data_IF_807609750328
#
_entry.id   IF_807609750328
#
_cell.length_a   1.000
_cell.length_b   1.000
_cell.length_c   1.000
_cell.angle_alpha   90.00
_cell.angle_beta   90.00
_cell.angle_gamma   90.00
#
_symmetry.space_group_name_H-M   'P 1'
#
loop_
_entity.id
_entity.type
_entity.pdbx_description
1 polymer ?
#
# COMPACT_ATOMS: atom_id res chain seq x y z
N UNK A 1 55.55 -27.88 22.00
CA UNK A 1 56.29 -27.38 22.74
C UNK A 1 56.87 -26.69 23.23
N UNK A 2 58.45 -27.27 24.06
CA UNK A 2 58.75 -27.33 25.59
C UNK A 2 58.69 -25.35 25.48
N UNK A 3 59.10 -24.72 26.94
CA UNK A 3 58.80 -23.19 27.46
C UNK A 3 60.26 -22.91 26.93
N UNK A 4 60.28 -21.47 26.92
CA UNK A 4 61.32 -20.82 28.19
C UNK A 4 60.81 -19.58 28.25
N UNK A 5 61.67 -18.92 28.77
CA UNK A 5 61.44 -17.08 29.38
C UNK A 5 60.97 -16.57 29.98
N UNK A 6 60.87 -17.20 31.59
CA UNK A 6 60.39 -15.70 32.32
C UNK A 6 61.16 -14.40 32.37
N UNK A 7 60.87 -13.16 32.82
CA UNK A 7 61.59 -12.68 33.83
C UNK A 7 60.53 -11.39 34.35
N UNK A 8 60.94 -11.33 35.82
CA UNK A 8 60.56 -10.48 36.78
C UNK A 8 60.94 -9.07 36.30
N UNK A 9 60.37 -8.68 36.89
CA UNK A 9 60.59 -7.60 38.60
C UNK A 9 59.81 -6.36 38.91
N UNK A 10 59.56 -6.49 40.22
CA UNK A 10 59.23 -5.13 40.95
C UNK A 10 60.03 -4.43 41.44
N UNK A 11 60.17 -3.10 41.56
CA UNK A 11 60.68 -2.29 42.34
C UNK A 11 59.78 -1.32 42.17
N UNK A 12 60.11 -0.28 43.43
CA UNK A 12 60.61 0.23 44.59
C UNK A 12 60.01 1.36 44.99
N UNK A 13 60.21 1.23 46.48
CA UNK A 13 59.47 2.33 47.53
C UNK A 13 59.42 3.41 47.41
N UNK A 14 59.12 4.49 47.55
CA UNK A 14 58.92 5.86 48.55
C UNK A 14 58.83 7.18 48.11
N UNK A 15 57.68 7.82 48.67
CA UNK A 15 58.21 8.85 49.85
C UNK A 15 57.35 10.50 49.20
N UNK A 16 56.38 11.23 49.70
CA UNK A 16 55.79 12.25 50.09
C UNK A 16 56.26 13.61 49.22
N UNK A 17 55.62 14.84 49.24
CA UNK A 17 54.64 15.55 49.99
C UNK A 17 53.71 16.22 49.06
N UNK A 18 53.12 16.77 50.19
CA UNK A 18 51.66 17.45 49.52
C UNK A 18 51.93 19.46 49.46
N UNK A 19 51.10 19.82 48.43
CA UNK A 19 50.42 21.01 48.62
C UNK A 19 50.79 21.97 47.68
N UNK A 20 49.40 22.52 46.95
CA UNK A 20 49.43 24.22 46.76
C UNK A 20 49.22 24.43 45.69
N UNK A 21 48.63 24.17 44.64
CA UNK A 21 47.29 25.51 44.06
C UNK A 21 48.31 26.88 43.10
N UNK A 22 47.12 27.14 41.87
CA UNK A 22 47.23 27.98 40.91
C UNK A 22 46.88 27.48 39.50
N UNK A 23 46.00 27.14 39.67
CA UNK A 23 45.35 27.31 37.78
C UNK A 23 44.46 27.90 37.56
N UNK A 24 44.67 28.99 36.74
CA UNK A 24 43.84 30.07 35.96
C UNK A 24 42.71 29.30 34.73
N UNK A 25 41.47 30.17 34.83
CA UNK A 25 40.68 30.34 33.87
C UNK A 25 40.85 30.03 32.89
N UNK A 26 40.22 28.53 32.04
CA UNK A 26 39.35 28.36 30.87
C UNK A 26 38.24 28.02 30.50
N UNK A 27 37.14 28.55 30.47
CA UNK A 27 35.93 28.25 30.54
C UNK A 27 35.94 27.59 29.15
N UNK A 28 35.04 26.12 29.14
CA UNK A 28 34.35 25.50 27.75
C UNK A 28 33.39 24.82 28.76
N UNK A 29 32.19 25.19 28.08
CA UNK A 29 31.02 25.44 28.50
C UNK A 29 30.57 23.58 28.29
N UNK A 30 30.02 22.77 29.51
CA UNK A 30 29.09 21.42 28.64
C UNK A 30 28.41 21.55 28.43
N UNK A 31 27.89 20.86 27.56
CA UNK A 31 26.41 20.69 27.08
C UNK A 31 26.75 19.05 27.09
N UNK A 32 25.11 18.98 27.73
CA UNK A 32 24.70 17.33 27.66
C UNK A 32 24.16 16.78 26.50
N UNK A 33 25.56 16.06 25.75
CA UNK A 33 24.70 14.90 24.50
C UNK A 33 24.07 14.04 25.15
N UNK A 34 22.79 13.57 25.11
CA UNK A 34 22.02 12.83 25.46
C UNK A 34 21.23 12.44 23.67
N UNK A 35 22.27 11.49 23.38
CA UNK A 35 21.53 10.99 21.87
C UNK A 35 21.51 9.82 22.09
N UNK A 36 20.47 9.23 22.63
CA UNK A 36 19.97 7.89 22.65
C UNK A 36 19.95 7.62 20.74
N UNK A 37 20.85 6.28 20.91
CA UNK A 37 20.66 5.22 19.37
C UNK A 37 18.94 5.48 19.01
N UNK A 38 19.12 6.33 17.88
CA UNK A 38 17.73 6.07 17.43
C UNK A 38 18.15 5.01 16.64
N UNK A 39 16.98 4.21 16.45
CA UNK A 39 16.97 2.69 16.01
C UNK A 39 17.14 2.61 14.70
N UNK A 40 17.87 2.25 13.57
CA UNK A 40 17.78 2.11 12.54
C UNK A 40 16.62 1.37 11.55
N UNK A 41 15.72 1.39 11.47
CA UNK A 41 14.81 0.77 10.86
C UNK A 41 15.28 -0.07 9.89
N UNK A 42 14.77 -1.46 9.74
CA UNK A 42 15.40 -2.20 8.87
C UNK A 42 14.98 -1.51 7.52
N UNK A 43 16.04 -2.42 6.11
CA UNK A 43 15.77 -1.93 5.43
C UNK A 43 14.16 -2.33 4.96
N UNK A 44 13.41 -1.88 4.44
CA UNK A 44 12.17 -3.02 3.78
C UNK A 44 10.76 -2.22 4.77
N UNK A 45 10.87 -1.99 5.35
CA UNK A 45 9.30 -1.54 6.03
C UNK A 45 9.39 0.23 5.04
N UNK A 46 7.86 -0.09 4.81
CA UNK A 46 6.86 1.04 4.32
C UNK A 46 7.38 2.00 5.09
N UNK A 47 7.70 3.19 4.17
CA UNK A 47 7.66 4.71 5.01
C UNK A 47 6.48 4.57 5.97
N UNK A 48 6.42 4.97 7.27
CA UNK A 48 5.60 4.80 8.37
C UNK A 48 4.37 5.92 8.25
N UNK A 49 5.23 6.98 7.21
CA UNK A 49 4.71 8.24 6.99
C UNK A 49 4.20 8.92 5.64
N UNK A 50 4.34 7.99 4.74
CA UNK A 50 3.54 7.59 3.37
C UNK A 50 1.95 7.21 3.34
N UNK A 51 1.07 7.40 3.29
CA UNK A 51 -0.16 7.02 3.10
C UNK A 51 -0.16 5.97 1.87
N UNK A 52 -0.68 4.70 2.31
CA UNK A 52 -0.54 3.50 1.35
C UNK A 52 -1.02 4.07 -0.44
N UNK A 53 -2.17 4.73 -0.39
CA UNK A 53 -2.22 4.96 -1.61
C UNK A 53 -1.42 5.78 -2.43
N UNK A 54 -0.35 6.73 -1.70
CA UNK A 54 0.57 7.33 -2.42
C UNK A 54 1.70 6.64 -2.75
N UNK A 55 1.99 5.66 -1.39
CA UNK A 55 3.21 4.27 -1.94
C UNK A 55 2.99 3.51 -3.17
N UNK A 56 1.87 3.15 -3.51
CA UNK A 56 0.84 2.40 -5.05
C UNK A 56 1.11 3.22 -6.02
N UNK A 57 0.74 4.84 -5.95
CA UNK A 57 0.70 5.48 -7.14
C UNK A 57 2.00 6.03 -7.49
N UNK A 58 3.13 6.05 -6.59
CA UNK A 58 4.57 5.89 -7.47
C UNK A 58 4.97 4.84 -7.83
N UNK A 59 4.20 3.66 -8.28
CA UNK A 59 4.60 2.81 -9.05
C UNK A 59 4.05 3.00 -10.83
N UNK A 60 2.86 3.86 -10.42
CA UNK A 60 2.41 4.08 -11.79
C UNK A 60 2.38 5.10 -12.65
N UNK A 61 2.39 4.94 -13.66
CA UNK A 61 2.71 6.16 -14.83
C UNK A 61 1.33 6.52 -14.95
N UNK A 62 1.53 7.61 -15.78
CA UNK A 62 0.13 8.54 -16.18
C UNK A 62 -1.38 8.18 -16.59
N UNK A 63 -0.71 7.12 -17.50
CA UNK A 63 -1.79 5.76 -18.23
C UNK A 63 -2.59 5.06 -17.13
N UNK A 64 -2.75 5.43 -15.83
CA UNK A 64 -3.15 4.43 -14.73
C UNK A 64 -4.01 5.11 -13.82
N UNK A 65 -5.16 4.85 -13.01
CA UNK A 65 -6.14 5.58 -12.46
C UNK A 65 -5.55 4.80 -10.89
N UNK A 66 -5.07 5.60 -10.11
CA UNK A 66 -4.91 4.71 -8.54
C UNK A 66 -5.43 5.00 -7.54
N UNK A 67 -6.25 4.09 -6.95
CA UNK A 67 -7.41 4.88 -6.35
C UNK A 67 -7.84 3.69 -5.13
N UNK A 68 -8.57 4.19 -3.70
CA UNK A 68 -8.80 3.96 -2.98
C UNK A 68 -10.09 2.85 -3.09
N UNK A 69 -9.89 1.57 -2.04
CA UNK A 69 -10.80 0.36 -2.35
C UNK A 69 -10.79 -0.39 -3.79
N UNK A 70 -11.13 -2.19 -3.56
CA UNK A 70 -10.90 -2.35 -4.95
C UNK A 70 -12.50 -2.08 -5.59
N UNK A 71 -12.56 -2.12 -6.89
CA UNK A 71 -13.56 -1.90 -7.68
C UNK A 71 -14.92 -2.57 -7.61
N UNK A 72 -16.13 -1.91 -8.43
CA UNK A 72 -16.75 -3.35 -8.11
C UNK A 72 -18.13 -2.98 -7.05
N UNK A 73 -19.38 -3.32 -7.05
CA UNK A 73 -20.34 -3.11 -6.14
C UNK A 73 -20.31 -4.32 -5.37
N UNK A 74 -19.94 -5.52 -5.64
CA UNK A 74 -19.21 -6.39 -4.89
C UNK A 74 -18.12 -7.15 -5.01
N UNK A 75 -16.73 -6.09 -4.65
CA UNK A 75 -15.53 -6.21 -5.02
C UNK A 75 -14.67 -7.63 -4.56
N UNK A 76 -13.79 -8.03 -5.11
CA UNK A 76 -13.12 -9.08 -4.71
C UNK A 76 -12.71 -9.44 -3.50
N UNK A 77 -12.45 -10.79 -3.21
CA UNK A 77 -11.54 -10.79 -1.52
C UNK A 77 -11.30 -12.28 -2.10
N UNK A 78 -10.47 -12.89 -0.62
CA UNK A 78 -10.02 -14.50 -0.58
C UNK A 78 -10.04 -14.51 0.95
N UNK A 79 -10.53 -15.98 0.93
CA UNK A 79 -10.16 -16.72 2.90
C UNK A 79 -9.04 -17.39 2.24
N UNK A 80 -8.46 -18.07 3.57
CA UNK A 80 -7.43 -18.72 4.44
C UNK A 80 -8.13 -20.36 4.24
N UNK A 81 -8.57 -21.13 3.70
CA UNK A 81 -8.58 -22.57 4.11
C UNK A 81 -8.36 -23.18 4.28
N UNK A 82 -6.54 -23.07 4.17
CA UNK A 82 -5.54 -24.19 4.01
C UNK A 82 -4.91 -23.72 4.86
N UNK A 83 -4.41 -24.70 5.97
CA UNK A 83 -3.55 -24.37 7.27
C UNK A 83 -2.08 -23.93 6.92
N UNK A 84 -1.32 -22.95 7.67
CA UNK A 84 0.21 -22.57 7.46
C UNK A 84 0.31 -21.93 5.49
N UNK A 85 -0.77 -21.26 5.39
CA UNK A 85 -0.89 -20.42 4.07
C UNK A 85 -0.03 -19.61 4.12
N UNK A 86 1.12 -19.37 3.62
CA UNK A 86 1.92 -18.41 2.91
C UNK A 86 1.85 -18.10 1.33
N UNK A 87 1.70 -16.97 1.75
CA UNK A 87 1.80 -15.99 0.39
C UNK A 87 2.98 -15.21 0.13
N UNK A 88 3.01 -14.96 -1.24
CA UNK A 88 4.00 -14.14 -1.82
C UNK A 88 3.67 -12.53 -1.55
N UNK A 89 4.29 -11.78 -1.19
CA UNK A 89 4.39 -10.73 -0.66
C UNK A 89 5.33 -9.01 -1.03
N UNK A 90 5.37 -8.21 -0.97
CA UNK A 90 6.37 -7.11 -1.13
C UNK A 90 6.48 -6.37 -0.22
N UNK A 91 7.76 -5.65 -0.14
CA UNK A 91 7.82 -4.55 1.29
C UNK A 91 7.45 -3.31 0.58
N UNK A 92 7.76 -3.29 -0.93
CA UNK A 92 7.04 -1.92 -2.05
C UNK A 92 5.93 -2.93 -3.21
N UNK A 93 4.85 -2.16 -3.73
CA UNK A 93 3.91 -2.47 -4.13
C UNK A 93 4.83 -2.27 -5.88
N UNK A 94 5.63 -2.74 -5.99
CA UNK A 94 6.29 -2.82 -7.66
C UNK A 94 5.53 -3.66 -8.49
N UNK A 95 4.42 -3.81 -9.13
CA UNK A 95 3.61 -4.69 -10.16
C UNK A 95 4.57 -5.27 -10.98
N UNK A 96 5.83 -5.05 -11.07
CA UNK A 96 6.68 -5.28 -12.09
C UNK A 96 8.31 -6.12 -11.56
N UNK A 97 8.60 -6.01 -10.11
CA UNK A 97 8.84 -6.54 -9.23
C UNK A 97 8.50 -7.80 -8.88
N UNK A 98 9.65 -9.28 -8.59
CA UNK A 98 9.13 -10.62 -7.95
C UNK A 98 9.04 -10.11 -6.70
N UNK A 99 7.90 -11.22 -6.00
CA UNK A 99 8.01 -10.71 -4.32
C UNK A 99 8.85 -11.08 -3.66
N UNK A 100 9.35 -10.07 -2.77
CA UNK A 100 10.40 -10.28 -1.88
C UNK A 100 10.18 -10.44 -0.45
N UNK A 101 9.25 -10.72 0.13
CA UNK A 101 8.47 -11.30 1.33
C UNK A 101 7.62 -12.18 1.36
N UNK A 102 7.58 -12.72 2.07
CA UNK A 102 6.65 -14.20 2.61
C UNK A 102 5.83 -13.88 3.69
N UNK A 103 4.61 -13.67 3.19
CA UNK A 103 3.41 -13.53 4.73
C UNK A 103 2.65 -14.22 4.92
N UNK A 104 2.76 -15.35 6.01
CA UNK A 104 1.95 -16.30 6.54
C UNK A 104 0.84 -15.60 6.69
N UNK A 105 -0.27 -16.41 7.08
CA UNK A 105 -1.66 -15.93 7.04
C UNK A 105 -2.10 -17.39 8.02
N UNK A 106 -2.93 -16.20 8.90
CA UNK A 106 -3.93 -17.43 10.06
C UNK A 106 -4.74 -18.03 8.84
N UNK A 107 -5.13 -19.44 9.37
CA UNK A 107 -6.74 -20.29 8.90
C UNK A 107 -7.74 -19.51 8.95
N UNK A 108 -8.68 -19.44 8.43
CA UNK A 108 -10.11 -18.61 8.39
C UNK A 108 -9.92 -17.28 7.94
N UNK A 109 -8.38 -16.18 7.90
CA UNK A 109 -8.60 -15.14 7.50
C UNK A 109 -9.17 -14.96 6.44
N UNK A 110 -9.81 -13.97 6.56
CA UNK A 110 -10.64 -13.48 4.98
C UNK A 110 -10.32 -12.02 4.91
N UNK A 111 -9.47 -11.77 3.72
CA UNK A 111 -8.93 -10.29 3.05
C UNK A 111 -9.57 -9.74 2.50
N UNK A 112 -11.02 -8.90 2.83
CA UNK A 112 -11.50 -7.74 1.68
C UNK A 112 -12.16 -6.51 2.29
N UNK A 113 -12.55 -5.91 1.74
CA UNK A 113 -12.84 -4.65 2.38
C UNK A 113 -14.19 -4.30 2.85
N UNK A 114 -14.64 -5.50 3.22
CA UNK A 114 -16.09 -5.21 3.80
C UNK A 114 -15.83 -6.43 5.47
N UNK A 115 -14.87 -7.16 5.53
CA UNK A 115 -14.69 -7.56 6.60
C UNK A 115 -13.97 -6.68 7.87
N UNK A 116 -15.18 -5.81 8.03
CA UNK A 116 -14.81 -4.66 8.83
C UNK A 116 -13.67 -4.94 10.37
N UNK A 117 -14.11 -5.99 10.95
CA UNK A 117 -13.61 -6.51 12.40
C UNK A 117 -12.22 -6.85 12.12
N UNK A 118 -11.84 -7.31 10.52
CA UNK A 118 -10.38 -7.62 10.15
C UNK A 118 -9.93 -6.47 9.85
N UNK A 119 -10.22 -5.73 8.86
CA UNK A 119 -9.64 -4.49 8.69
C UNK A 119 -9.37 -3.50 9.61
N UNK A 120 -10.23 -3.33 10.55
CA UNK A 120 -9.41 -2.66 11.78
C UNK A 120 -8.38 -3.51 12.62
N UNK A 121 -8.38 -4.82 12.60
CA UNK A 121 -7.63 -5.21 13.75
C UNK A 121 -6.42 -5.11 13.65
N UNK A 122 -6.08 -5.96 11.69
CA UNK A 122 -5.44 -5.83 11.18
C UNK A 122 -4.76 -4.76 10.37
N UNK A 123 -5.15 -3.48 10.09
CA UNK A 123 -4.97 -2.30 9.86
C UNK A 123 -4.63 -2.39 8.18
N UNK A 124 -6.13 -3.24 7.51
CA UNK A 124 -5.66 -3.25 6.14
C UNK A 124 -6.08 -2.21 4.97
N UNK A 125 -5.70 -2.02 4.15
CA UNK A 125 -5.85 -1.07 3.16
C UNK A 125 -6.00 -1.88 1.81
N UNK A 126 -6.97 -1.57 1.01
CA UNK A 126 -7.22 -1.60 -0.19
C UNK A 126 -6.99 -0.60 -1.29
N UNK A 127 -6.40 -0.74 -2.24
CA UNK A 127 -5.42 0.49 -3.03
C UNK A 127 -5.68 -1.01 -4.77
N UNK A 128 -6.52 -0.18 -5.70
CA UNK A 128 -7.23 -0.14 -7.14
C UNK A 128 -5.52 0.05 -8.00
N UNK A 129 -4.80 -0.45 -8.66
CA UNK A 129 -4.43 0.12 -9.84
C UNK A 129 -5.21 0.07 -11.05
N UNK A 130 -5.80 0.62 -12.03
CA UNK A 130 -6.70 0.54 -13.14
C UNK A 130 -5.65 1.04 -14.21
N UNK A 131 -5.08 0.61 -15.20
CA UNK A 131 -4.78 0.93 -16.29
C UNK A 131 -5.82 1.70 -16.89
N UNK A 132 -5.76 2.85 -17.67
CA UNK A 132 -6.56 3.72 -18.52
C UNK A 132 -6.14 4.21 -19.86
N UNK A 133 -6.71 3.77 -20.90
CA UNK A 133 -6.83 4.54 -22.30
C UNK A 133 -7.94 5.82 -22.52
N UNK A 134 -7.12 6.90 -22.67
CA UNK A 134 -8.12 8.01 -23.66
C UNK A 134 -9.10 7.57 -24.95
N UNK A 135 -10.39 7.61 -24.41
CA UNK A 135 -11.37 7.03 -25.64
C UNK A 135 -11.73 8.41 -26.09
N UNK A 136 -12.03 8.20 -27.50
CA UNK A 136 -12.61 9.75 -28.59
C UNK A 136 -14.15 9.14 -28.59
N UNK A 137 -14.43 10.66 -28.02
CA UNK A 137 -15.92 10.74 -28.41
C UNK A 137 -16.45 10.89 -29.81
N UNK A 138 -16.96 9.97 -30.21
CA UNK A 138 -17.49 9.79 -31.78
C UNK A 138 -18.81 10.52 -32.29
N UNK A 139 -19.95 11.00 -31.40
CA UNK A 139 -20.96 11.67 -31.43
C UNK A 139 -21.57 12.62 -30.37
N UNK A 140 -22.41 13.25 -31.09
CA UNK A 140 -22.50 14.91 -30.44
C UNK A 140 -23.61 14.18 -29.51
N UNK A 141 -23.15 14.71 -27.88
CA UNK A 141 -23.91 14.60 -26.80
C UNK A 141 -24.33 15.11 -25.61
N UNK A 142 -25.44 15.06 -24.38
CA UNK A 142 -25.31 15.39 -23.11
C UNK A 142 -25.52 14.58 -22.31
N UNK A 143 -24.82 14.54 -21.55
CA UNK A 143 -24.54 13.48 -20.60
C UNK A 143 -25.16 14.05 -19.11
N UNK A 144 -25.64 13.40 -18.45
CA UNK A 144 -25.95 13.89 -16.84
C UNK A 144 -24.86 13.07 -16.11
N UNK A 145 -23.93 14.06 -15.47
CA UNK A 145 -23.06 13.07 -14.58
C UNK A 145 -22.98 14.02 -12.89
N UNK A 146 -21.89 13.64 -12.04
CA UNK A 146 -21.65 14.11 -10.70
C UNK A 146 -20.10 14.97 -10.54
N UNK A 147 -20.24 15.37 -10.16
CA UNK A 147 -18.60 16.08 -9.33
C UNK A 147 -17.94 15.10 -8.10
N UNK A 148 -17.38 14.27 -8.75
CA UNK A 148 -16.45 13.18 -7.57
C UNK A 148 -15.85 14.49 -6.00
N UNK A 149 -16.00 15.31 -6.52
CA UNK A 149 -15.16 16.41 -5.22
C UNK A 149 -16.46 16.71 -4.50
N UNK A 150 -17.79 16.57 -5.41
CA UNK A 150 -18.65 17.44 -4.74
C UNK A 150 -20.17 16.59 -5.39
N UNK A 151 -20.59 15.70 -4.99
CA UNK A 151 -21.58 14.40 -5.75
C UNK A 151 -23.19 15.11 -5.32
N UNK A 152 -22.93 16.39 -4.47
CA UNK A 152 -24.70 16.88 -4.06
C UNK A 152 -24.83 17.36 -5.97
N UNK A 153 -23.76 17.90 -6.50
CA UNK A 153 -24.07 18.89 -7.64
C UNK A 153 -24.19 17.82 -9.01
N UNK A 154 -25.25 17.79 -9.52
CA UNK A 154 -25.62 17.43 -10.50
C UNK A 154 -24.95 18.57 -12.09
N UNK A 155 -24.31 17.97 -12.56
CA UNK A 155 -24.25 18.72 -13.86
C UNK A 155 -24.71 18.33 -15.41
N UNK A 156 -24.80 18.62 -16.22
CA UNK A 156 -25.11 18.23 -17.42
C UNK A 156 -23.68 18.27 -18.48
N UNK A 157 -22.85 17.63 -18.95
CA UNK A 157 -21.42 17.32 -20.00
C UNK A 157 -22.56 17.28 -21.10
N UNK A 158 -21.88 18.21 -21.73
CA UNK A 158 -21.66 18.25 -23.39
C UNK A 158 -20.54 17.98 -24.11
N UNK A 159 -20.64 17.15 -24.71
CA UNK A 159 -19.62 15.93 -25.54
C UNK A 159 -19.75 16.03 -27.03
N UNK A 160 -18.18 16.72 -27.79
CA UNK A 160 -18.53 16.88 -28.87
C UNK A 160 -17.68 16.02 -29.71
N UNK A 161 -17.54 15.34 -30.71
CA UNK A 161 -17.00 14.11 -31.55
C UNK A 161 -15.71 14.97 -31.68
N UNK A 162 -14.73 14.49 -31.27
CA UNK A 162 -12.82 14.35 -31.30
C UNK A 162 -12.55 14.71 -29.55
N UNK A 163 -13.52 14.82 -28.75
CA UNK A 163 -13.49 15.15 -27.62
C UNK A 163 -12.73 13.82 -26.95
N UNK A 164 -12.26 14.03 -25.73
CA UNK A 164 -11.80 12.68 -24.99
C UNK A 164 -11.79 12.61 -23.60
N UNK A 165 -12.40 11.08 -23.55
CA UNK A 165 -12.67 10.50 -22.19
C UNK A 165 -12.12 9.80 -21.51
N UNK A 166 -11.43 9.69 -20.45
CA UNK A 166 -10.94 8.16 -19.54
C UNK A 166 -11.76 8.25 -19.13
N UNK A 167 -11.94 6.38 -19.03
CA UNK A 167 -12.93 5.67 -17.91
C UNK A 167 -11.80 5.44 -16.56
N UNK A 168 -12.05 5.62 -15.08
CA UNK A 168 -10.88 5.69 -14.08
C UNK A 168 -11.34 4.12 -13.27
N UNK A 169 -12.78 3.79 -13.19
CA UNK A 169 -13.05 2.64 -12.66
C UNK A 169 -14.69 2.31 -12.60
N UNK A 170 -15.01 1.69 -12.55
CA UNK A 170 -16.79 0.99 -12.58
C UNK A 170 -16.86 0.94 -10.87
N UNK A 171 -17.67 1.20 -10.48
CA UNK A 171 -18.71 1.66 -9.53
C UNK A 171 -19.56 0.15 -8.69
N UNK A 172 -20.65 -0.12 -9.93
CA UNK A 172 -21.49 -1.03 -9.63
C UNK A 172 -22.69 -0.58 -10.32
N UNK A 173 -23.49 -1.49 -10.68
CA UNK A 173 -24.90 -1.05 -11.40
C UNK A 173 -24.88 -0.39 -12.80
N UNK A 174 -24.01 -0.30 -13.86
CA UNK A 174 -23.71 0.23 -14.78
C UNK A 174 -23.13 1.70 -14.90
N UNK A 175 -22.71 2.50 -13.10
CA UNK A 175 -22.57 3.69 -12.91
C UNK A 175 -20.54 3.28 -12.41
N UNK A 176 -20.10 4.27 -12.84
CA UNK A 176 -18.22 4.51 -12.75
C UNK A 176 -17.85 6.07 -12.73
N UNK A 177 -16.88 6.21 -13.44
CA UNK A 177 -16.09 7.25 -13.07
C UNK A 177 -15.88 7.44 -14.02
N UNK A 178 -15.42 8.78 -14.73
CA UNK A 178 -14.99 9.19 -16.18
C UNK A 178 -13.72 10.10 -15.51
N UNK A 179 -12.89 11.03 -16.69
CA UNK A 179 -12.56 12.32 -16.40
C UNK A 179 -12.56 12.48 -18.07
N UNK A 180 -12.58 14.21 -17.55
CA UNK A 180 -12.53 14.70 -19.12
C UNK A 180 -12.06 15.99 -18.65
N UNK A 181 -10.96 16.58 -19.38
CA UNK A 181 -9.91 17.62 -19.29
C UNK A 181 -9.53 17.62 -17.69
N UNK A 182 -9.00 16.75 -17.14
CA UNK A 182 -8.77 16.69 -16.15
C UNK A 182 -9.99 16.37 -14.41
N UNK A 183 -10.92 16.50 -14.97
CA UNK A 183 -12.29 16.75 -14.26
C UNK A 183 -12.55 15.85 -14.21
N UNK A 184 -12.83 15.16 -12.84
CA UNK A 184 -13.52 13.21 -12.48
C UNK A 184 -14.55 13.59 -12.10
N UNK A 185 -15.96 12.50 -13.06
CA UNK A 185 -16.74 12.92 -12.97
C UNK A 185 -17.77 11.43 -12.86
N UNK A 186 -18.94 11.00 -12.13
CA UNK A 186 -19.38 10.04 -11.75
C UNK A 186 -20.56 9.97 -13.18
N UNK A 187 -20.49 8.80 -13.41
CA UNK A 187 -21.28 8.90 -14.75
C UNK A 187 -22.17 7.54 -14.87
N UNK A 188 -23.66 7.55 -15.90
CA UNK A 188 -23.55 6.17 -16.32
C UNK A 188 -22.72 5.56 -17.25
N UNK A 189 -21.90 4.32 -17.30
CA UNK A 189 -21.30 4.55 -18.49
C UNK A 189 -21.99 3.54 -19.64
N UNK A 190 -22.90 2.93 -19.05
CA UNK A 190 -23.66 2.32 -20.14
C UNK A 190 -24.19 3.33 -21.17
N UNK A 191 -24.94 4.55 -20.71
CA UNK A 191 -25.12 5.26 -21.45
C UNK A 191 -23.55 6.37 -22.12
N UNK A 192 -22.61 6.37 -21.44
CA UNK A 192 -21.25 7.40 -22.03
C UNK A 192 -20.79 5.88 -23.31
N UNK A 193 -20.76 5.09 -23.05
CA UNK A 193 -20.24 3.74 -24.17
C UNK A 193 -21.01 3.82 -25.32
N UNK A 194 -22.23 4.36 -25.55
CA UNK A 194 -23.14 4.64 -26.58
C UNK A 194 -22.70 6.36 -27.54
N UNK A 195 -21.60 6.34 -26.90
CA UNK A 195 -21.04 7.74 -27.79
C UNK A 195 -19.82 8.00 -27.93
N UNK A 196 -18.80 6.81 -27.38
CA UNK A 196 -17.30 6.85 -27.41
C UNK A 196 -17.21 5.84 -29.02
N UNK A 197 -15.81 5.76 -28.95
CA UNK A 197 -15.16 4.88 -30.04
C UNK A 197 -15.39 3.21 -30.03
N UNK A 198 -15.18 2.29 -30.01
CA UNK A 198 -15.49 1.15 -29.70
C UNK A 198 -13.87 0.93 -29.51
N UNK A 199 -13.23 0.40 -28.11
CA UNK A 199 -11.78 0.31 -28.30
C UNK A 199 -11.74 -1.22 -27.28
N UNK A 200 -11.66 -2.47 -27.89
CA UNK A 200 -11.07 -2.89 -27.13
C UNK A 200 -9.95 -3.84 -26.52
N UNK A 201 -8.83 -2.63 -26.93
CA UNK A 201 -7.54 -2.78 -25.68
C UNK A 201 -7.70 -3.59 -24.90
N UNK A 202 -7.54 -4.61 -24.51
CA UNK A 202 -7.86 -5.22 -22.94
C UNK A 202 -6.61 -4.24 -22.48
N UNK A 203 -7.30 -4.03 -20.65
CA UNK A 203 -6.55 -3.05 -19.88
C UNK A 203 -6.24 -4.11 -18.45
N UNK A 204 -5.27 -3.34 -17.93
CA UNK A 204 -4.68 -4.65 -16.96
C UNK A 204 -5.24 -3.70 -15.48
N UNK A 205 -5.51 -4.59 -14.56
CA UNK A 205 -5.99 -3.89 -13.10
C UNK A 205 -5.07 -4.66 -12.07
N UNK A 206 -4.63 -4.13 -11.33
CA UNK A 206 -3.90 -4.98 -10.20
C UNK A 206 -4.28 -4.42 -8.81
N UNK A 207 -5.26 -5.18 -8.08
CA UNK A 207 -5.62 -5.47 -6.95
C UNK A 207 -4.85 -5.59 -5.64
N UNK A 208 -4.27 -4.55 -4.95
CA UNK A 208 -3.06 -4.73 -3.71
C UNK A 208 -3.85 -4.32 -2.95
N UNK A 209 -3.60 -5.21 -1.51
CA UNK A 209 -3.34 -5.30 0.35
C UNK A 209 -2.81 -4.82 0.28
N UNK A 210 -2.90 -4.16 1.18
CA UNK A 210 -1.60 -3.99 2.17
C UNK A 210 -1.99 -4.98 3.46
N UNK A 211 -1.55 -5.88 3.89
CA UNK A 211 -1.60 -6.64 5.30
C UNK A 211 -0.90 -6.82 6.20
N UNK A 212 -1.28 -7.21 7.57
CA UNK A 212 -0.69 -7.71 8.35
C UNK A 212 -0.20 -9.12 8.27
N UNK A 213 0.95 -9.59 8.50
CA UNK A 213 1.62 -11.30 8.08
C UNK A 213 1.28 -11.78 9.52
N UNK A 214 1.18 -12.90 9.23
CA UNK A 214 0.40 -13.50 10.72
C UNK A 214 2.71 -14.20 11.78
N UNK A 215 3.15 -13.58 11.97
CA UNK A 215 4.59 -13.42 12.23
C UNK A 215 4.88 -12.62 13.54
N UNK A 216 5.91 -13.20 14.73
CA UNK A 216 5.96 -12.26 15.97
C UNK A 216 6.07 -10.74 15.72
N UNK A 217 6.65 -10.31 14.33
CA UNK A 217 6.60 -9.38 14.18
C UNK A 217 5.68 -8.27 13.41
N UNK A 218 4.58 -9.34 13.36
CA UNK A 218 3.29 -8.21 12.72
C UNK A 218 3.76 -7.78 11.24
N UNK A 219 4.60 -8.08 10.31
CA UNK A 219 5.17 -7.54 9.56
C UNK A 219 4.04 -7.03 8.08
N UNK A 220 4.26 -5.70 8.10
CA UNK A 220 3.42 -5.13 7.33
C UNK A 220 3.70 -5.51 5.34
N UNK A 221 2.87 -5.76 4.66
CA UNK A 221 3.11 -6.54 3.40
C UNK A 221 1.92 -6.18 2.27
N UNK A 222 2.84 -5.91 1.34
CA UNK A 222 2.01 -5.88 0.16
C UNK A 222 1.62 -7.17 -0.66
N UNK A 223 0.29 -7.04 -0.83
CA UNK A 223 -0.08 -8.36 -1.43
C UNK A 223 -0.88 -8.12 -3.24
N UNK A 224 -0.30 -8.31 -4.04
CA UNK A 224 -1.50 -8.61 -4.85
C UNK A 224 -2.21 -9.71 -5.25
N UNK A 225 -3.26 -9.65 -5.13
CA UNK A 225 -4.68 -10.51 -5.42
C UNK A 225 -4.20 -11.55 -6.69
N UNK A 226 -3.99 -11.23 -7.45
CA UNK A 226 -3.58 -12.14 -8.73
C UNK A 226 -2.84 -13.20 -8.11
N UNK A 227 -1.92 -12.84 -7.70
CA UNK A 227 -0.50 -13.75 -7.13
C UNK A 227 -1.58 -14.44 -6.24
N UNK A 228 -2.03 -14.13 -4.74
CA UNK A 228 -2.53 -14.67 -3.64
C UNK A 228 -3.68 -15.39 -4.35
N UNK A 229 -4.24 -15.44 -5.11
CA UNK A 229 -4.90 -16.44 -5.73
C UNK A 229 -4.30 -17.22 -6.24
N UNK A 230 -2.94 -17.84 -6.65
CA UNK A 230 -2.63 -18.65 -7.11
C UNK A 230 -1.88 -19.66 -6.15
N UNK A 231 -2.01 -19.05 -4.96
CA UNK A 231 -1.46 -19.99 -3.64
C UNK A 231 -2.40 -21.07 -3.36
N UNK A 232 -2.15 -22.43 -3.19
CA UNK A 232 -2.72 -23.86 -2.65
C UNK A 232 -2.92 -23.11 -1.26
N UNK A 233 -4.59 -23.33 -0.91
CA UNK A 233 -5.51 -23.05 0.27
C UNK A 233 -5.88 -21.23 0.41
N UNK A 234 -5.59 -20.45 -0.51
CA UNK A 234 -6.72 -19.57 -0.91
C UNK A 234 -7.58 -19.91 -1.83
N UNK A 235 -8.68 -19.39 -1.08
CA UNK A 235 -9.95 -19.58 -1.84
C UNK A 235 -10.45 -18.30 -2.33
N UNK A 236 -11.56 -17.99 -3.37
CA UNK A 236 -12.02 -16.95 -3.54
C UNK A 236 -12.78 -16.77 -2.88
N UNK A 237 -13.22 -15.57 -1.75
CA UNK A 237 -14.01 -15.19 -0.91
C UNK A 237 -15.79 -15.60 -1.57
N UNK A 238 -16.29 -16.22 -0.82
CA UNK A 238 -18.08 -16.42 -1.30
C UNK A 238 -18.71 -15.74 -0.63
N UNK A 239 -19.17 -14.81 -1.47
CA UNK A 239 -20.26 -13.44 -0.91
C UNK A 239 -21.00 -13.98 -0.20
N UNK A 240 -21.44 -13.26 0.77
CA UNK A 240 -22.33 -13.56 1.72
C UNK A 240 -24.18 -12.78 1.51
N UNK A 241 -23.66 -11.20 1.39
CA UNK A 241 -24.70 -10.11 1.34
C UNK A 241 -23.82 -8.83 0.88
N UNK A 242 -24.89 -8.08 0.48
CA UNK A 242 -23.94 -6.37 0.17
C UNK A 242 -23.42 -5.98 1.56
N UNK A 243 -22.53 -5.42 1.40
CA UNK A 243 -21.49 -4.71 2.62
C UNK A 243 -21.29 -6.00 3.85
N UNK A 244 -20.90 -7.12 3.13
CA UNK A 244 -20.89 -8.38 4.51
C UNK A 244 -19.63 -9.12 3.72
N UNK A 245 -18.86 -9.31 4.68
CA UNK A 245 -17.74 -10.29 4.75
C UNK A 245 -17.23 -10.39 6.43
N UNK A 246 -17.05 -11.45 6.76
CA UNK A 246 -16.16 -11.93 8.07
C UNK A 246 -14.98 -13.21 7.61
N UNK A 247 -14.17 -13.49 8.55
CA UNK A 247 -13.77 -14.89 8.64
C UNK A 247 -14.56 -15.70 8.26
N UNK A 248 -14.09 -17.13 8.07
CA UNK A 248 -14.47 -18.40 7.78
C UNK A 248 -14.85 -18.75 9.18
N UNK A 249 -15.71 -19.43 9.76
CA UNK A 249 -16.29 -20.40 10.64
C UNK A 249 -15.49 -21.94 10.32
#
# INVERSE_FOLDING_TARGET
MEGLSGSESLWGTTLKQVYASLFALTLCACQPTTDAPTASRPAGSPPADIPPLEVVSGYYGENWNVDELWPGEYPDGFSVEGANVILPARFEPDPSGPPDLSCPLDQSATIHQWNHDRVETDDLYFIVANQTLPQRVNTETSIQVWLVDDPEQDEILDLTPGDTVTVLRYYGEGFGEMAVDGVRYAVDLTDLYTYLEVDETPLEEHLWALITCDDDTATRAWVLFSEAMNVPGIVYWSMTGYGIASDLE
#
